data_IF_273901792863
#
_entry.id   IF_273901792863
#
_cell.length_a   1.000
_cell.length_b   1.000
_cell.length_c   1.000
_cell.angle_alpha   90.00
_cell.angle_beta   90.00
_cell.angle_gamma   90.00
#
_symmetry.space_group_name_H-M   'P 1'
#
loop_
_entity.id
_entity.type
_entity.pdbx_description
1 polymer ?
#
# COMPACT_ATOMS: atom_id res chain seq x y z
N UNK A 1 75.08 9.81 18.34
CA UNK A 1 73.94 8.65 18.90
C UNK A 1 73.64 8.70 16.71
N UNK A 2 73.67 7.70 16.45
CA UNK A 2 72.43 7.46 15.10
C UNK A 2 71.76 8.19 14.58
N UNK A 3 72.10 8.22 13.03
CA UNK A 3 71.71 8.67 11.73
C UNK A 3 70.63 7.38 11.40
N UNK A 4 69.55 7.55 10.83
CA UNK A 4 68.56 7.14 9.01
C UNK A 4 68.18 5.91 9.54
N UNK A 5 67.45 5.33 8.38
CA UNK A 5 66.25 5.69 7.58
C UNK A 5 64.96 5.70 7.15
N UNK A 6 64.45 6.90 6.17
CA UNK A 6 63.40 7.05 5.47
C UNK A 6 62.58 5.31 4.98
N UNK A 7 61.52 5.53 4.91
CA UNK A 7 60.60 4.85 3.64
C UNK A 7 59.58 5.38 3.18
N UNK A 8 59.63 5.82 1.93
CA UNK A 8 58.20 6.42 1.55
C UNK A 8 57.98 4.76 0.92
N UNK A 9 56.25 4.88 1.01
CA UNK A 9 55.28 4.40 -0.29
C UNK A 9 54.38 5.71 -0.27
N UNK A 10 54.72 5.77 -1.81
CA UNK A 10 53.61 6.56 -2.45
C UNK A 10 53.12 5.35 -3.39
N UNK A 11 51.44 5.60 -2.87
CA UNK A 11 50.60 4.39 -3.99
C UNK A 11 49.02 4.92 -4.01
N UNK A 12 49.22 6.13 -5.21
CA UNK A 12 48.18 7.24 -6.11
C UNK A 12 47.53 6.05 -7.15
N UNK A 13 46.49 5.50 -7.23
CA UNK A 13 45.39 5.14 -8.04
C UNK A 13 44.51 5.92 -8.22
N UNK A 14 44.43 6.79 -9.23
CA UNK A 14 42.82 7.56 -9.62
C UNK A 14 42.24 6.65 -10.46
N UNK A 15 40.76 6.70 -10.34
CA UNK A 15 40.17 6.14 -11.30
C UNK A 15 39.00 7.35 -11.67
N UNK A 16 38.99 7.83 -12.65
CA UNK A 16 38.07 8.73 -13.28
C UNK A 16 37.69 7.95 -14.45
N UNK A 17 36.13 7.16 -14.05
CA UNK A 17 35.29 6.55 -15.18
C UNK A 17 34.35 7.90 -15.62
N UNK A 18 34.62 8.12 -17.35
CA UNK A 18 33.74 8.66 -18.13
C UNK A 18 32.22 8.28 -17.84
N UNK A 19 31.70 9.40 -17.67
CA UNK A 19 30.41 9.26 -18.32
C UNK A 19 30.49 10.16 -19.88
N UNK A 20 30.15 8.90 -20.64
CA UNK A 20 29.75 8.74 -21.80
C UNK A 20 29.09 7.92 -22.85
N UNK A 21 28.06 7.94 -23.34
CA UNK A 21 27.74 7.89 -24.47
C UNK A 21 26.98 5.97 -24.35
N UNK A 22 25.11 6.54 -24.39
CA UNK A 22 24.19 5.37 -24.95
C UNK A 22 25.08 4.06 -25.98
N UNK A 23 24.41 2.83 -25.06
CA UNK A 23 25.08 1.44 -25.97
C UNK A 23 24.57 0.65 -24.88
N UNK A 24 23.55 -0.51 -25.81
CA UNK A 24 23.34 -1.59 -25.39
C UNK A 24 24.74 -2.54 -25.24
N UNK A 25 25.65 -2.80 -23.61
CA UNK A 25 26.70 -3.69 -23.39
C UNK A 25 26.74 -4.55 -22.76
N UNK A 26 26.65 -6.19 -22.96
CA UNK A 26 26.06 -7.09 -22.09
C UNK A 26 27.66 -7.04 -20.76
N UNK A 27 27.28 -6.83 -20.09
CA UNK A 27 28.09 -7.52 -18.72
C UNK A 27 28.05 -8.79 -18.95
N UNK A 28 29.53 -8.93 -19.58
CA UNK A 28 30.11 -10.39 -18.88
C UNK A 28 29.56 -10.99 -17.19
N UNK A 29 29.34 -11.87 -17.39
CA UNK A 29 28.55 -12.60 -16.20
C UNK A 29 29.88 -13.85 -15.68
N UNK A 30 29.49 -13.14 -14.41
CA UNK A 30 30.18 -13.71 -13.64
C UNK A 30 30.50 -15.53 -13.38
N UNK A 31 30.90 -16.82 -13.69
CA UNK A 31 30.68 -18.05 -13.84
C UNK A 31 30.43 -18.12 -12.30
N UNK A 32 29.06 -18.42 -11.86
CA UNK A 32 28.69 -18.61 -10.55
C UNK A 32 27.17 -18.74 -9.81
N UNK A 33 26.17 -18.13 -10.92
CA UNK A 33 25.19 -17.92 -10.27
C UNK A 33 24.11 -18.82 -11.43
N UNK A 34 24.28 -19.79 -10.77
CA UNK A 34 23.16 -20.97 -11.64
C UNK A 34 21.60 -20.57 -11.13
N UNK A 35 20.85 -19.78 -11.84
CA UNK A 35 19.59 -20.69 -11.99
C UNK A 35 18.34 -18.96 -12.25
N UNK A 36 18.40 -18.78 -13.58
CA UNK A 36 17.00 -18.24 -13.95
C UNK A 36 16.25 -18.92 -13.67
N UNK A 37 15.93 -19.57 -12.88
CA UNK A 37 14.68 -20.13 -12.46
C UNK A 37 13.52 -18.47 -12.39
N UNK A 38 13.04 -18.49 -14.22
CA UNK A 38 12.25 -17.68 -14.60
C UNK A 38 11.55 -16.64 -13.32
N UNK A 39 12.48 -15.51 -12.97
CA UNK A 39 12.04 -14.91 -11.33
C UNK A 39 10.42 -14.69 -11.83
N UNK A 40 9.75 -15.38 -10.77
CA UNK A 40 7.76 -15.24 -10.97
C UNK A 40 7.50 -13.58 -11.21
N UNK A 41 6.57 -13.35 -12.69
CA UNK A 41 6.44 -11.72 -12.55
C UNK A 41 6.22 -11.26 -11.11
N UNK A 42 6.71 -10.33 -10.69
CA UNK A 42 5.84 -9.72 -9.42
C UNK A 42 4.67 -8.69 -9.50
N UNK A 43 3.64 -9.29 -9.60
CA UNK A 43 2.34 -8.61 -9.26
C UNK A 43 2.43 -8.04 -8.35
N UNK A 44 2.08 -6.96 -8.30
CA UNK A 44 1.26 -5.63 -7.42
C UNK A 44 0.45 -5.63 -6.45
N UNK A 45 -0.62 -6.55 -7.47
CA UNK A 45 -2.01 -6.43 -7.39
C UNK A 45 -2.38 -7.52 -7.39
N UNK A 46 -3.18 -8.51 -7.07
CA UNK A 46 -4.15 -9.39 -7.23
C UNK A 46 -5.61 -9.30 -6.78
N UNK A 47 -6.83 -9.39 -7.35
CA UNK A 47 -7.90 -9.55 -6.87
C UNK A 47 -8.73 -10.84 -7.14
N UNK A 48 -9.78 -11.30 -6.49
CA UNK A 48 -10.01 -12.17 -5.95
C UNK A 48 -11.53 -12.15 -6.02
N UNK A 49 -12.90 -12.48 -7.12
CA UNK A 49 -14.05 -12.12 -7.21
C UNK A 49 -15.17 -13.53 -6.51
N UNK A 50 -15.50 -12.94 -5.75
CA UNK A 50 -16.78 -13.75 -5.23
C UNK A 50 -18.40 -13.38 -6.23
N UNK A 51 -18.51 -14.71 -6.46
CA UNK A 51 -19.97 -14.44 -7.30
C UNK A 51 -20.98 -14.95 -6.64
N UNK A 52 -22.59 -14.94 -6.14
CA UNK A 52 -23.41 -15.46 -5.86
C UNK A 52 -24.98 -15.22 -6.73
N UNK A 53 -25.77 -14.06 -6.05
CA UNK A 53 -26.47 -13.19 -6.44
C UNK A 53 -25.83 -12.06 -6.81
N UNK A 54 -24.75 -11.35 -5.90
CA UNK A 54 -24.45 -10.28 -6.32
C UNK A 54 -22.90 -10.48 -6.18
N UNK A 55 -21.61 -9.47 -7.17
CA UNK A 55 -20.50 -9.51 -8.00
C UNK A 55 -19.69 -9.00 -6.06
N UNK A 56 -18.99 -9.61 -5.90
CA UNK A 56 -17.63 -9.59 -4.65
C UNK A 56 -16.34 -9.19 -4.78
N UNK A 57 -15.69 -8.59 -5.12
CA UNK A 57 -14.12 -8.53 -5.52
C UNK A 57 -12.77 -7.80 -4.84
N UNK A 58 -12.32 -8.48 -3.76
CA UNK A 58 -11.45 -8.94 -3.20
C UNK A 58 -10.02 -8.73 -3.64
N UNK A 59 -9.64 -7.26 -3.59
CA UNK A 59 -8.27 -7.14 -4.09
C UNK A 59 -7.05 -6.68 -2.64
N UNK A 60 -5.78 -7.21 -3.00
CA UNK A 60 -4.69 -6.66 -2.23
C UNK A 60 -3.67 -6.47 -3.17
N UNK A 61 -3.25 -5.24 -2.76
CA UNK A 61 -2.49 -4.26 -3.90
C UNK A 61 -1.19 -3.73 -2.98
N UNK A 62 -0.01 -3.53 -3.56
CA UNK A 62 1.01 -2.93 -2.85
C UNK A 62 1.75 -1.87 -3.66
N UNK A 63 2.23 -1.00 -3.83
CA UNK A 63 2.81 -0.27 -4.78
C UNK A 63 3.78 -1.15 -5.54
N UNK A 64 4.06 -1.19 -6.97
CA UNK A 64 5.41 -1.94 -7.55
C UNK A 64 6.69 -1.64 -7.05
N UNK A 65 6.63 -0.79 -6.36
CA UNK A 65 8.05 -0.12 -5.91
C UNK A 65 8.70 0.51 -4.89
N UNK A 66 8.94 0.30 -3.52
CA UNK A 66 9.17 1.35 -2.70
C UNK A 66 10.39 1.20 -2.08
N UNK A 67 10.94 2.70 -1.71
CA UNK A 67 11.95 3.02 -1.61
C UNK A 67 12.74 1.85 -0.10
N UNK A 68 13.92 2.18 -0.22
CA UNK A 68 14.56 0.97 0.61
C UNK A 68 14.38 1.99 2.17
N UNK A 69 13.99 1.40 3.37
CA UNK A 69 13.43 2.08 4.79
C UNK A 69 12.48 2.59 4.65
N UNK A 70 11.53 2.50 3.46
CA UNK A 70 10.37 2.83 3.59
C UNK A 70 9.09 2.22 4.11
N UNK A 71 7.43 2.68 4.73
CA UNK A 71 7.00 1.29 5.00
C UNK A 71 6.22 0.92 4.03
N UNK A 72 6.34 -0.92 4.05
CA UNK A 72 5.18 -1.50 2.80
C UNK A 72 4.12 -1.26 3.27
N UNK A 73 2.74 -0.52 2.37
CA UNK A 73 1.85 -0.37 2.72
C UNK A 73 1.03 -1.67 1.68
N UNK A 74 0.09 -2.60 2.46
CA UNK A 74 -0.40 -3.19 1.88
C UNK A 74 -2.00 -3.10 2.16
N UNK A 75 -2.52 -2.61 0.96
CA UNK A 75 -3.90 -2.34 0.98
C UNK A 75 -4.92 -3.54 0.28
N UNK A 76 -5.88 -3.56 1.68
CA UNK A 76 -7.31 -4.83 1.19
C UNK A 76 -8.16 -4.06 1.46
N UNK A 77 -8.91 -4.56 0.02
CA UNK A 77 -10.26 -3.58 -0.43
C UNK A 77 -11.39 -4.77 -0.71
N UNK A 78 -12.35 -4.42 -0.07
CA UNK A 78 -14.09 -5.45 -0.60
C UNK A 78 -14.18 -4.22 -1.63
N UNK A 79 -14.82 -4.97 -2.28
CA UNK A 79 -16.07 -4.12 -3.48
C UNK A 79 -16.90 -4.38 -3.94
N UNK A 80 -18.27 -3.92 -4.08
CA UNK A 80 -19.15 -4.66 -4.93
C UNK A 80 -20.03 -3.56 -5.94
N UNK A 81 -20.50 -3.86 -6.97
CA UNK A 81 -21.09 -3.27 -8.04
C UNK A 81 -22.66 -4.09 -8.13
N UNK A 82 -23.57 -4.12 -6.52
CA UNK A 82 -24.74 -4.39 -7.15
C UNK A 82 -25.50 -3.81 -5.50
N UNK A 83 -26.77 -3.84 -5.43
CA UNK A 83 -27.43 -3.56 -4.19
C UNK A 83 -27.24 -4.27 -2.84
N UNK A 84 -26.38 -5.33 -3.02
CA UNK A 84 -26.13 -6.06 -1.65
C UNK A 84 -25.11 -5.10 -0.97
N UNK A 85 -25.07 -4.31 -0.37
CA UNK A 85 -23.84 -3.87 0.07
C UNK A 85 -23.46 -4.58 2.03
N UNK A 86 -22.34 -5.36 1.42
CA UNK A 86 -22.30 -5.97 2.63
C UNK A 86 -21.40 -4.97 3.83
N UNK A 87 -21.52 -5.36 4.81
CA UNK A 87 -20.57 -5.04 6.16
C UNK A 87 -19.57 -5.99 6.52
N UNK A 88 -18.68 -5.54 6.48
CA UNK A 88 -16.73 -5.61 6.92
C UNK A 88 -16.79 -5.63 8.47
N UNK A 89 -16.68 -7.43 9.02
CA UNK A 89 -16.98 -7.06 10.15
C UNK A 89 -14.64 -7.45 11.29
N UNK A 90 -14.67 -8.02 9.98
CA UNK A 90 -12.94 -8.09 10.18
C UNK A 90 -12.05 -8.28 8.56
N UNK A 91 -10.55 -7.94 9.00
CA UNK A 91 -9.50 -7.89 8.29
C UNK A 91 -8.10 -8.71 8.44
N UNK A 92 -7.74 -9.60 7.82
CA UNK A 92 -7.20 -9.96 8.31
C UNK A 92 -5.19 -9.64 7.46
N UNK A 93 -4.42 -9.60 7.46
CA UNK A 93 -3.40 -9.56 6.28
C UNK A 93 -2.35 -10.29 6.84
N UNK A 94 -1.83 -11.52 6.21
CA UNK A 94 -0.59 -11.95 5.94
C UNK A 94 0.26 -11.50 5.32
N UNK A 95 1.39 -10.94 6.20
CA UNK A 95 2.72 -10.29 5.94
C UNK A 95 3.51 -11.09 4.69
N UNK A 96 4.57 -10.49 4.30
CA UNK A 96 5.69 -11.61 4.08
C UNK A 96 6.19 -11.83 5.67
N UNK A 97 7.13 -13.25 5.17
CA UNK A 97 7.74 -14.24 6.66
C UNK A 97 8.07 -13.13 7.61
N UNK A 98 9.55 -12.30 6.65
CA UNK A 98 9.91 -11.39 7.45
C UNK A 98 9.36 -10.02 8.19
N UNK A 99 7.93 -9.95 8.63
CA UNK A 99 7.28 -9.19 8.92
C UNK A 99 6.29 -9.50 9.76
N UNK A 100 5.72 -10.86 10.25
CA UNK A 100 5.02 -11.69 10.58
C UNK A 100 5.04 -11.02 12.20
N UNK A 101 6.31 -11.05 12.34
CA UNK A 101 6.02 -10.69 14.22
C UNK A 101 6.10 -8.79 14.01
N UNK A 102 6.13 -8.17 13.28
CA UNK A 102 6.23 -6.78 12.93
C UNK A 102 4.73 -5.77 13.36
N UNK A 103 4.68 -5.74 13.89
CA UNK A 103 3.52 -5.44 13.88
C UNK A 103 3.11 -4.30 13.26
N UNK A 104 1.42 -4.01 12.23
CA UNK A 104 1.39 -2.61 11.47
C UNK A 104 0.84 -1.51 12.19
N UNK A 105 0.77 -0.40 11.56
CA UNK A 105 -0.28 0.56 11.82
C UNK A 105 -0.97 0.06 10.69
N UNK A 106 -2.57 0.70 10.88
CA UNK A 106 -3.61 -0.30 10.16
C UNK A 106 -4.24 1.27 9.87
N UNK A 107 -4.84 1.79 8.87
CA UNK A 107 -5.72 2.80 8.42
C UNK A 107 -7.26 2.08 7.54
N UNK A 108 -8.26 2.65 8.02
CA UNK A 108 -9.47 1.90 7.50
C UNK A 108 -10.10 2.94 6.39
N UNK A 109 -9.99 3.26 5.44
CA UNK A 109 -11.05 4.06 4.85
C UNK A 109 -12.16 3.33 4.32
N UNK A 110 -13.99 3.53 5.27
CA UNK A 110 -14.96 3.11 4.83
C UNK A 110 -15.96 3.73 4.65
N UNK A 111 -17.08 3.28 4.29
CA UNK A 111 -18.44 4.02 4.46
C UNK A 111 -19.08 4.20 5.71
N UNK A 112 -18.86 5.29 6.47
CA UNK A 112 -19.34 5.98 7.93
C UNK A 112 -21.00 6.75 8.09
N UNK A 113 -21.99 6.27 8.05
CA UNK A 113 -23.01 6.89 8.44
C UNK A 113 -22.86 8.00 9.45
N UNK A 114 -23.13 9.30 9.15
CA UNK A 114 -23.22 10.27 10.29
C UNK A 114 -24.11 10.54 10.91
N UNK A 115 -23.90 10.40 12.16
CA UNK A 115 -25.39 9.80 13.23
C UNK A 115 -25.58 8.41 14.14
N UNK A 116 -24.79 8.08 13.92
CA UNK A 116 -24.42 6.42 14.75
C UNK A 116 -25.19 5.59 15.01
N UNK A 117 -26.19 5.59 14.07
CA UNK A 117 -27.41 4.26 13.59
C UNK A 117 -27.03 3.78 12.55
N UNK A 118 -26.30 2.41 13.14
CA UNK A 118 -26.94 1.57 11.86
C UNK A 118 -28.15 1.04 11.67
N UNK A 119 -28.35 1.58 10.37
CA UNK A 119 -29.80 1.33 10.08
C UNK A 119 -30.69 2.43 10.04
N UNK A 120 -30.86 3.02 9.00
CA UNK A 120 -32.06 3.58 8.70
C UNK A 120 -31.67 5.24 8.18
N UNK A 121 -32.11 5.49 7.16
CA UNK A 121 -32.58 6.63 7.11
C UNK A 121 -31.76 8.03 7.00
N UNK A 122 -30.45 7.90 6.82
CA UNK A 122 -29.55 9.04 7.00
C UNK A 122 -29.05 9.98 5.59
N UNK A 123 -28.95 11.41 5.52
CA UNK A 123 -28.29 11.48 4.29
C UNK A 123 -27.30 10.76 3.71
N UNK A 124 -26.82 10.31 2.54
CA UNK A 124 -25.89 9.44 2.01
C UNK A 124 -24.97 11.08 1.23
N UNK A 125 -24.31 11.29 2.05
CA UNK A 125 -23.37 12.36 1.93
C UNK A 125 -22.15 11.55 1.60
N UNK A 126 -20.94 12.07 0.47
CA UNK A 126 -19.77 11.12 0.37
C UNK A 126 -18.60 11.24 1.16
N UNK A 127 -19.00 10.08 2.61
CA UNK A 127 -18.74 10.13 3.58
C UNK A 127 -17.64 8.56 3.79
N UNK A 128 -16.66 8.53 2.82
CA UNK A 128 -15.92 7.90 2.83
C UNK A 128 -14.73 8.58 4.27
N UNK A 129 -15.02 7.87 5.04
CA UNK A 129 -13.99 8.02 6.55
C UNK A 129 -12.53 7.57 6.41
N UNK A 130 -11.40 8.54 6.16
CA UNK A 130 -9.98 7.64 6.74
C UNK A 130 -10.04 7.40 8.44
N UNK A 131 -10.10 6.68 9.09
CA UNK A 131 -9.66 5.80 10.48
C UNK A 131 -8.69 5.21 10.73
N UNK A 132 -7.63 5.75 11.24
CA UNK A 132 -6.29 5.56 11.98
C UNK A 132 -7.10 4.35 13.51
N UNK A 133 -6.61 3.42 13.21
CA UNK A 133 -7.14 2.13 13.81
C UNK A 133 -6.40 1.84 15.15
N UNK A 134 -6.50 2.48 16.50
CA UNK A 134 -5.71 2.30 17.55
C UNK A 134 -5.04 1.12 17.73
N UNK A 135 -3.57 1.24 18.24
CA UNK A 135 -2.69 -0.15 18.17
C UNK A 135 -3.16 -1.20 18.67
N UNK A 136 -3.91 -1.08 19.89
CA UNK A 136 -4.60 -1.80 21.03
C UNK A 136 -5.33 -2.66 20.09
N UNK A 137 -6.27 -1.83 19.20
CA UNK A 137 -7.30 -2.93 18.37
C UNK A 137 -6.43 -3.76 17.21
N UNK A 138 -5.25 -3.78 17.19
CA UNK A 138 -4.33 -4.19 15.81
C UNK A 138 -4.02 -5.82 16.94
N UNK A 139 -4.52 -7.20 16.38
CA UNK A 139 -4.44 -7.73 16.95
C UNK A 139 -3.52 -9.13 16.43
N UNK A 140 -2.64 -9.83 17.15
CA UNK A 140 -1.99 -11.13 16.29
C UNK A 140 -2.67 -12.00 16.11
N UNK A 141 -3.03 -12.61 14.91
CA UNK A 141 -3.61 -14.13 14.80
C UNK A 141 -2.72 -15.03 14.15
N UNK A 142 -2.13 -15.72 14.52
CA UNK A 142 -1.21 -16.94 14.18
C UNK A 142 -0.22 -16.30 13.67
N UNK A 143 -0.08 -16.79 11.96
CA UNK A 143 0.70 -15.00 11.07
C UNK A 143 0.16 -14.18 10.83
N UNK A 144 -0.73 -14.07 11.21
CA UNK A 144 -1.69 -12.38 10.46
C UNK A 144 -1.69 -11.44 11.41
N UNK A 145 -2.14 -10.04 11.08
CA UNK A 145 -2.08 -9.47 11.85
C UNK A 145 -3.85 -8.95 11.48
N UNK A 146 -4.61 -8.62 12.52
CA UNK A 146 -5.93 -8.36 11.98
C UNK A 146 -6.44 -7.14 12.61
N UNK A 147 -7.75 -6.68 12.33
CA UNK A 147 -8.93 -6.10 12.77
C UNK A 147 -10.33 -6.72 12.89
N UNK A 148 -10.81 -5.89 13.75
CA UNK A 148 -12.11 -5.87 14.11
C UNK A 148 -12.96 -4.91 13.86
N UNK A 149 -14.34 -4.63 13.70
CA UNK A 149 -15.07 -3.35 13.74
C UNK A 149 -16.90 -4.48 14.10
N UNK A 150 -17.75 -4.04 14.83
CA UNK A 150 -19.20 -4.50 14.76
C UNK A 150 -19.60 -4.15 13.18
N UNK A 151 -18.93 -2.87 12.09
CA UNK A 151 -19.70 -3.19 10.89
C UNK A 151 -18.82 -2.21 10.11
N UNK A 152 -17.85 -2.08 9.14
CA UNK A 152 -18.15 -1.39 8.14
C UNK A 152 -18.49 -1.66 6.57
N UNK A 153 -19.31 -0.20 6.25
CA UNK A 153 -20.75 -0.49 4.94
C UNK A 153 -19.85 -0.23 4.00
N UNK A 154 -19.82 -1.52 2.89
CA UNK A 154 -19.45 -1.20 1.80
C UNK A 154 -20.69 -0.56 0.65
N UNK A 155 -20.42 0.43 -0.12
CA UNK A 155 -21.61 0.55 -1.55
C UNK A 155 -21.70 0.45 -2.31
N UNK A 156 -22.28 0.34 -3.72
CA UNK A 156 -21.49 0.07 -4.49
C UNK A 156 -20.87 1.34 -5.54
N UNK A 157 -19.81 1.24 -5.97
CA UNK A 157 -19.08 2.40 -6.53
C UNK A 157 -18.06 2.83 -5.55
N UNK A 158 -18.23 2.46 -4.03
CA UNK A 158 -17.45 3.02 -2.52
C UNK A 158 -17.19 1.86 -2.33
N UNK A 159 -15.70 1.47 -2.06
CA UNK A 159 -15.18 0.49 -1.72
C UNK A 159 -14.57 0.51 -0.20
N UNK A 160 -14.64 -0.79 0.48
CA UNK A 160 -14.07 -0.42 1.74
C UNK A 160 -12.37 -1.09 1.85
N UNK A 161 -11.08 -0.31 2.31
CA UNK A 161 -9.72 -0.43 2.21
C UNK A 161 -9.28 -0.61 3.76
N UNK A 162 -8.69 -1.43 3.98
CA UNK A 162 -7.68 -1.53 4.99
C UNK A 162 -6.45 -1.22 4.74
N UNK A 163 -5.64 -0.17 4.93
CA UNK A 163 -4.10 -0.34 4.66
C UNK A 163 -3.59 -0.56 5.70
N UNK A 164 -2.67 -1.74 5.87
CA UNK A 164 -1.58 -2.52 6.77
C UNK A 164 -0.26 -1.91 6.21
N UNK A 165 0.14 -1.29 7.25
CA UNK A 165 1.45 -0.68 6.86
C UNK A 165 2.83 -1.08 7.53
N UNK A 166 3.61 -1.63 7.36
CA UNK A 166 4.45 -2.26 8.01
C UNK A 166 6.03 -1.57 7.80
N UNK A 167 6.81 -1.43 8.80
CA UNK A 167 8.40 -0.85 8.81
C UNK A 167 8.96 -2.09 8.25
N UNK A 168 9.47 -2.16 7.12
CA UNK A 168 10.54 -3.20 6.67
C UNK A 168 11.95 -2.98 7.66
N UNK A 169 12.45 -4.87 7.94
CA UNK A 169 13.59 -4.61 8.65
C UNK A 169 15.00 -4.37 7.39
N UNK A 170 15.89 -3.41 8.23
CA UNK A 170 17.36 -2.89 7.55
C UNK A 170 17.91 -4.30 6.82
N UNK A 171 17.59 -5.35 6.49
CA UNK A 171 17.92 -6.78 5.40
C UNK A 171 17.41 -6.15 4.32
N UNK A 172 16.25 -5.00 4.57
CA UNK A 172 15.24 -5.19 2.44
C UNK A 172 16.53 -4.14 2.13
N UNK A 173 17.13 -4.64 1.29
CA UNK A 173 18.25 -3.74 -0.07
C UNK A 173 16.89 -3.59 -0.87
N UNK A 174 17.92 -2.59 -2.00
CA UNK A 174 17.82 -2.51 -3.13
C UNK A 174 18.00 -3.88 -4.41
N UNK A 175 16.92 -3.93 -4.62
CA UNK A 175 16.45 -5.04 -5.86
C UNK A 175 15.70 -6.22 -5.04
N UNK A 176 15.80 -6.09 -3.50
CA UNK A 176 14.51 -7.57 -3.06
C UNK A 176 13.82 -7.55 -3.36
N UNK A 177 12.68 -8.33 -4.08
CA UNK A 177 11.59 -8.45 -4.12
C UNK A 177 10.78 -8.93 -2.62
N UNK A 178 9.41 -8.59 -2.52
CA UNK A 178 9.13 -8.99 -1.17
C UNK A 178 7.49 -9.03 -1.46
N UNK A 179 7.07 -10.41 -1.44
CA UNK A 179 5.67 -10.53 -1.27
C UNK A 179 5.06 -10.87 -0.61
N UNK A 180 3.71 -10.46 -0.71
CA UNK A 180 2.74 -10.70 0.80
C UNK A 180 2.37 -11.99 1.14
N UNK A 181 1.95 -12.82 1.73
CA UNK A 181 0.80 -13.66 1.83
C UNK A 181 -0.48 -13.40 1.37
N UNK A 182 -1.44 -14.15 1.41
CA UNK A 182 -2.91 -13.99 1.53
C UNK A 182 -3.56 -13.42 2.04
N UNK A 183 -4.89 -13.18 2.47
CA UNK A 183 -5.92 -12.67 3.27
C UNK A 183 -6.77 -13.01 3.80
N UNK A 184 -7.56 -12.81 4.75
CA UNK A 184 -8.86 -13.26 5.43
C UNK A 184 -9.70 -11.97 5.47
N UNK A 185 -11.12 -12.19 5.10
CA UNK A 185 -12.15 -11.05 5.36
C UNK A 185 -13.40 -11.87 6.05
N UNK A 186 -13.67 -11.30 7.15
CA UNK A 186 -15.36 -11.52 7.43
C UNK A 186 -16.06 -10.66 6.62
N UNK A 187 -17.22 -10.84 6.76
CA UNK A 187 -18.32 -9.84 5.79
C UNK A 187 -19.65 -9.99 6.27
N UNK A 188 -20.52 -9.60 5.90
CA UNK A 188 -22.22 -9.82 6.22
C UNK A 188 -22.41 -9.53 4.82
N UNK A 189 -23.67 -10.35 3.78
CA UNK A 189 -23.96 -11.34 4.23
C UNK A 189 -23.14 -12.54 4.13
N UNK A 190 -23.63 -13.93 4.97
CA UNK A 190 -22.59 -15.09 4.78
C UNK A 190 -22.57 -15.63 3.68
N UNK A 191 -23.65 -16.01 3.03
CA UNK A 191 -23.39 -16.59 1.47
C UNK A 191 -23.07 -15.21 0.38
N UNK A 192 -22.03 -15.28 0.07
CA UNK A 192 -20.90 -16.00 -0.33
C UNK A 192 -20.18 -15.24 0.65
N UNK A 193 -19.95 -14.21 0.97
CA UNK A 193 -18.86 -13.67 2.49
C UNK A 193 -18.65 -14.34 3.28
N UNK A 194 -19.32 -14.23 4.48
CA UNK A 194 -18.82 -15.13 5.64
C UNK A 194 -17.66 -14.82 6.30
N UNK A 195 -16.89 -15.96 6.54
CA UNK A 195 -15.55 -15.59 6.87
C UNK A 195 -14.81 -16.20 5.75
N UNK A 196 -14.18 -15.48 5.05
CA UNK A 196 -13.22 -15.79 3.88
C UNK A 196 -11.76 -15.86 3.67
N UNK A 197 -11.10 -17.16 3.78
CA UNK A 197 -9.38 -17.35 3.46
C UNK A 197 -9.52 -16.82 1.93
N UNK A 198 -8.78 -16.24 1.80
CA UNK A 198 -7.90 -15.98 0.56
C UNK A 198 -6.59 -16.03 0.01
N UNK A 199 -5.85 -17.31 0.40
CA UNK A 199 -4.38 -17.75 0.11
C UNK A 199 -3.80 -17.12 -1.28
N UNK A 200 -4.22 -16.94 -2.16
CA UNK A 200 -4.48 -16.36 -3.62
C UNK A 200 -4.15 -14.96 -3.70
N UNK A 201 -4.67 -14.29 -2.66
CA UNK A 201 -4.79 -12.92 -2.80
C UNK A 201 -3.64 -12.45 -2.34
N UNK A 202 -2.53 -12.51 -2.71
CA UNK A 202 -0.89 -11.68 -2.81
C UNK A 202 -0.63 -10.59 -3.36
N UNK A 203 0.26 -9.77 -2.74
CA UNK A 203 1.09 -8.51 -3.51
C UNK A 203 2.43 -8.43 -3.57
N UNK A 204 3.18 -8.48 -4.55
CA UNK A 204 4.62 -8.07 -4.66
C UNK A 204 4.91 -6.66 -4.90
N UNK A 205 6.20 -6.49 -4.02
CA UNK A 205 6.77 -5.26 -4.54
C UNK A 205 8.03 -5.40 -4.51
N UNK A 206 9.39 -4.30 -5.60
CA UNK A 206 10.48 -4.49 -5.26
C UNK A 206 11.09 -3.28 -4.45
N UNK A 207 11.98 -3.61 -3.39
CA UNK A 207 12.67 -2.78 -3.03
C UNK A 207 13.76 -1.45 -3.98
N UNK A 208 13.05 -0.73 -3.96
CA UNK A 208 14.16 0.67 -4.95
C UNK A 208 15.72 1.20 -4.13
N UNK A 209 16.17 1.57 -4.27
CA UNK A 209 17.33 2.54 -3.79
C UNK A 209 16.40 3.63 -3.21
N UNK A 210 16.92 4.52 -2.19
CA UNK A 210 16.46 5.54 -1.31
C UNK A 210 16.45 6.68 -2.84
N UNK A 211 15.29 7.25 -3.05
CA UNK A 211 15.38 8.69 -3.69
C UNK A 211 16.50 9.68 -3.39
N UNK A 212 16.69 11.05 -3.72
CA UNK A 212 17.50 11.63 -3.41
C UNK A 212 16.55 12.65 -1.47
N UNK A 213 15.37 12.60 -1.86
CA UNK A 213 14.60 13.12 -0.58
C UNK A 213 14.25 12.55 0.31
N UNK A 214 14.59 11.13 0.22
CA UNK A 214 14.07 9.78 1.20
C UNK A 214 15.53 9.49 1.91
N UNK A 215 16.69 9.93 1.35
CA UNK A 215 17.51 9.51 1.44
C UNK A 215 18.50 10.78 2.49
N UNK A 216 17.59 11.56 2.87
CA UNK A 216 18.01 13.02 3.66
C UNK A 216 17.11 12.85 4.63
N UNK A 217 16.20 12.67 4.95
CA UNK A 217 14.63 11.86 6.10
C UNK A 217 15.25 10.52 6.28
N UNK A 218 15.71 10.01 6.25
CA UNK A 218 16.46 8.29 7.06
C UNK A 218 17.53 8.83 7.35
N UNK A 219 18.62 10.01 7.30
CA UNK A 219 19.46 10.12 8.01
C UNK A 219 19.34 11.28 9.28
N UNK A 220 17.74 11.56 9.13
CA UNK A 220 17.48 12.38 10.25
C UNK A 220 16.65 11.51 11.35
N UNK A 221 16.39 10.57 11.24
CA UNK A 221 15.87 9.29 12.09
C UNK A 221 16.47 8.71 12.94
N UNK A 222 18.35 8.47 12.35
CA UNK A 222 19.20 7.93 13.12
C UNK A 222 19.78 8.88 13.90
N UNK A 223 19.40 10.38 13.77
CA UNK A 223 20.18 11.33 14.56
C UNK A 223 19.27 11.49 16.16
N UNK A 224 18.15 11.01 16.08
CA UNK A 224 17.51 11.04 17.62
C UNK A 224 16.72 12.40 17.49
N UNK A 225 16.54 13.15 16.70
CA UNK A 225 15.76 14.44 16.38
C UNK A 225 14.42 13.89 16.34
N UNK A 226 13.44 13.30 17.43
CA UNK A 226 12.17 13.01 17.33
C UNK A 226 11.34 14.17 17.23
N UNK A 227 10.82 14.74 15.77
CA UNK A 227 9.83 15.57 15.21
C UNK A 227 8.69 15.74 16.39
N UNK A 228 9.34 16.95 17.26
CA UNK A 228 8.59 17.96 17.85
C UNK A 228 7.12 18.76 16.77
N UNK A 229 6.69 18.98 17.30
CA UNK A 229 5.01 19.27 16.20
C UNK A 229 5.08 20.56 15.53
N UNK A 230 5.14 20.61 14.00
CA UNK A 230 4.66 21.28 13.53
C UNK A 230 4.69 22.32 12.76
N UNK A 231 5.28 21.67 11.61
CA UNK A 231 6.26 22.40 10.25
C UNK A 231 5.15 21.29 8.65
N UNK A 232 4.60 22.48 8.40
CA UNK A 232 4.66 22.27 6.70
C UNK A 232 4.67 20.74 6.20
N UNK A 233 2.92 20.31 5.86
CA UNK A 233 2.45 19.49 4.82
C UNK A 233 2.83 20.09 3.15
N UNK A 234 3.22 19.24 2.42
CA UNK A 234 3.84 19.79 1.16
C UNK A 234 4.52 18.73 0.35
N UNK A 235 3.16 17.17 0.57
CA UNK A 235 3.54 16.26 -0.22
C UNK A 235 1.94 16.71 -1.01
N UNK A 236 1.75 17.29 -2.52
CA UNK A 236 0.51 17.56 -2.71
C UNK A 236 -0.27 15.85 -3.34
N UNK A 237 -1.58 16.25 -2.78
CA UNK A 237 -2.59 15.62 -2.75
C UNK A 237 -2.81 14.62 -4.23
N UNK A 238 -2.26 13.44 -3.98
CA UNK A 238 -2.95 12.31 -4.99
C UNK A 238 -4.06 12.23 -5.84
N UNK A 239 -4.76 13.40 -5.92
CA UNK A 239 -6.13 13.57 -6.50
C UNK A 239 -6.20 13.96 -8.26
N UNK A 240 -4.97 13.43 -8.73
CA UNK A 240 -4.65 13.77 -10.07
C UNK A 240 -5.15 12.77 -10.95
N UNK A 241 -5.04 11.28 -10.40
CA UNK A 241 -5.76 10.47 -11.54
C UNK A 241 -6.54 9.85 -11.35
N UNK A 242 -7.93 10.59 -11.71
CA UNK A 242 -9.22 10.41 -12.61
C UNK A 242 -9.61 11.57 -13.11
N UNK A 243 -8.79 11.22 -14.79
CA UNK A 243 -9.86 11.97 -15.69
C UNK A 243 -11.42 11.41 -16.24
N UNK A 244 -12.39 12.33 -15.37
CA UNK A 244 -13.23 12.66 -16.49
C UNK A 244 -14.25 11.55 -16.30
N UNK A 245 -15.24 11.57 -15.30
CA UNK A 245 -17.12 11.71 -15.39
C UNK A 245 -17.74 12.07 -15.09
N UNK A 246 -17.65 13.25 -14.40
CA UNK A 246 -18.64 14.26 -14.06
C UNK A 246 -18.53 15.75 -14.65
N UNK A 247 -19.53 15.83 -15.29
CA UNK A 247 -19.33 17.45 -16.15
C UNK A 247 -20.83 17.30 -16.92
N UNK A 248 -21.60 18.11 -15.97
CA UNK A 248 -23.00 17.96 -16.77
C UNK A 248 -24.64 17.63 -15.99
N UNK A 249 -24.42 18.83 -15.01
CA UNK A 249 -25.81 19.08 -14.35
C UNK A 249 -25.30 20.69 -14.21
N UNK A 250 -26.35 21.62 -14.63
CA UNK A 250 -26.49 22.84 -13.96
C UNK A 250 -26.70 23.93 -15.34
N UNK A 251 -27.85 24.42 -15.66
CA UNK A 251 -28.35 25.22 -16.34
C UNK A 251 -29.37 25.71 -16.83
N UNK A 252 -30.08 26.38 -16.24
CA UNK A 252 -31.56 26.83 -15.91
C UNK A 252 -31.67 27.52 -16.62
N UNK A 253 -33.20 27.81 -17.36
CA UNK A 253 -33.31 29.25 -17.38
C UNK A 253 -34.53 29.08 -18.48
N UNK A 254 -35.81 28.81 -19.12
CA UNK A 254 -36.94 29.99 -18.77
C UNK A 254 -38.06 29.86 -19.26
N UNK A 255 -38.84 30.35 -18.35
CA UNK A 255 -40.16 30.11 -18.58
C UNK A 255 -40.41 30.82 -20.37
N UNK A 256 -41.54 30.52 -21.11
CA UNK A 256 -42.71 31.28 -21.36
C UNK A 256 -43.93 30.67 -22.04
N UNK A 257 -44.90 31.28 -21.54
CA UNK A 257 -46.48 30.91 -21.76
C UNK A 257 -46.57 31.16 -23.95
N UNK A 258 -47.28 30.53 -24.16
CA UNK A 258 -47.41 30.85 -25.84
C UNK A 258 -48.64 29.85 -26.23
N UNK A 259 -49.65 30.33 -26.42
CA UNK A 259 -50.74 30.09 -27.15
C UNK A 259 -50.26 28.91 -28.54
N UNK A 260 -51.50 28.22 -28.57
CA UNK A 260 -52.47 27.90 -29.49
C UNK A 260 -53.02 26.79 -30.00
#
# INVERSE_FOLDING_TARGET
MTHAPMRRRLATIAAAAAVVGAGLTAVPALPGVVGDAGAATCNNETTVKKTLIVDYAFTKSIPKEVGQGQPLVYSLSLTTNSIGNPYVQGVWDIPPKELRDVKPTVKVKAFTMVGGIIGGGGAFGKLINETVIPPNSVLKDGISWKISHTGWAVFSGQSFTAEFSYAPPASYIAGKQVTSGGATFQATPAPPLGYVEMGQLTACTTVRAPNAGEAVLGSLDSAGLGSKEGQLSSTGSLVDIIPGLIGGLGGGEKKDDGKK
#
